data_IF_686066308478
#
_entry.id   IF_686066308478
#
_cell.length_a   1.000
_cell.length_b   1.000
_cell.length_c   1.000
_cell.angle_alpha   90.00
_cell.angle_beta   90.00
_cell.angle_gamma   90.00
#
_symmetry.space_group_name_H-M   'P 1'
#
loop_
_entity.id
_entity.type
_entity.pdbx_description
1 polymer ?
#
# COMPACT_ATOMS: atom_id res chain seq x y z
N UNK A 1 -16.61 -1.05 7.64
CA UNK A 1 -15.42 -0.92 6.45
C UNK A 1 -14.70 0.70 6.96
N UNK A 2 -13.28 0.24 7.39
CA UNK A 2 -12.53 1.52 7.62
C UNK A 2 -11.73 1.90 6.60
N UNK A 3 -11.99 3.18 6.41
CA UNK A 3 -10.86 4.45 5.52
C UNK A 3 -10.30 5.02 6.04
N UNK A 4 -8.95 5.50 5.87
CA UNK A 4 -8.59 6.96 6.25
C UNK A 4 -8.99 7.94 6.17
N UNK A 5 -10.17 8.26 5.32
CA UNK A 5 -10.63 9.34 5.23
C UNK A 5 -10.53 10.55 4.17
N UNK A 6 -10.51 11.78 4.45
CA UNK A 6 -10.45 12.64 3.37
C UNK A 6 -8.79 13.21 3.36
N UNK A 7 -8.18 13.04 4.12
CA UNK A 7 -6.63 13.13 4.27
C UNK A 7 -5.74 12.51 4.20
N UNK A 8 -5.77 11.02 3.71
CA UNK A 8 -5.84 9.64 3.16
C UNK A 8 -4.22 9.31 3.35
N UNK A 9 -3.72 9.90 4.67
CA UNK A 9 -2.73 9.49 5.48
C UNK A 9 -1.45 8.30 5.13
N UNK A 10 -0.71 7.77 4.32
CA UNK A 10 0.30 6.65 4.29
C UNK A 10 0.10 6.12 5.02
N UNK A 11 0.51 4.44 4.81
CA UNK A 11 1.09 3.46 6.13
C UNK A 11 -0.27 3.42 7.31
N UNK A 12 -1.59 4.35 6.84
CA UNK A 12 -2.72 3.88 7.63
C UNK A 12 -3.36 2.45 7.75
N UNK A 13 -2.99 1.83 6.55
CA UNK A 13 -4.73 0.45 6.61
C UNK A 13 -3.44 -0.67 7.25
N UNK A 14 -2.35 -0.85 7.34
CA UNK A 14 -1.71 -1.99 8.24
C UNK A 14 -1.82 -1.98 9.52
N UNK A 15 -1.90 -0.84 10.03
CA UNK A 15 -2.31 -0.42 11.51
C UNK A 15 -3.39 -0.71 11.79
N UNK A 16 -4.39 0.26 11.08
CA UNK A 16 -6.01 -0.18 11.28
C UNK A 16 -6.25 -1.43 11.33
N UNK A 17 -5.78 -2.45 10.50
CA UNK A 17 -6.48 -4.07 10.50
C UNK A 17 -6.08 -4.29 11.80
N UNK A 18 -4.98 -4.54 12.24
CA UNK A 18 -4.76 -4.51 13.93
C UNK A 18 -5.72 -4.71 14.90
N UNK A 19 -5.70 -3.05 14.66
CA UNK A 19 -6.77 -2.37 15.91
C UNK A 19 -8.36 -3.10 14.84
N UNK A 20 -8.91 -2.88 14.03
CA UNK A 20 -9.77 -3.73 13.85
C UNK A 20 -10.26 -5.51 14.44
N UNK A 21 -8.98 -6.13 14.30
CA UNK A 21 -9.51 -7.37 14.55
C UNK A 21 -9.84 -7.62 16.38
N UNK A 22 -8.58 -6.45 16.86
CA UNK A 22 -8.80 -6.08 18.15
C UNK A 22 -10.78 -6.29 18.46
N UNK A 23 -10.87 -5.36 17.64
CA UNK A 23 -12.08 -4.96 18.07
C UNK A 23 -13.44 -5.95 17.41
N UNK A 24 -13.30 -6.57 17.00
CA UNK A 24 -14.12 -7.80 15.74
C UNK A 24 -13.07 -8.64 15.75
N UNK A 25 -12.91 -9.51 17.11
CA UNK A 25 -11.80 -10.84 17.14
C UNK A 25 -12.04 -12.24 16.66
N UNK A 26 -13.74 -12.40 16.50
CA UNK A 26 -14.40 -13.50 15.36
C UNK A 26 -14.95 -13.22 14.17
N UNK A 27 -14.35 -12.16 13.79
CA UNK A 27 -14.63 -12.03 12.24
C UNK A 27 -13.37 -11.80 11.34
N UNK A 28 -12.84 -12.53 10.33
CA UNK A 28 -11.92 -11.94 9.35
C UNK A 28 -11.89 -11.05 9.02
N UNK A 29 -10.70 -10.70 9.51
CA UNK A 29 -10.21 -9.20 9.07
C UNK A 29 -9.51 -8.88 7.60
N UNK A 30 -9.81 -8.35 7.05
CA UNK A 30 -8.59 -8.48 5.61
C UNK A 30 -8.50 -6.75 5.07
N UNK A 31 -6.92 -6.28 4.89
CA UNK A 31 -6.49 -4.71 4.82
C UNK A 31 -5.99 -4.77 3.41
N UNK A 32 -5.81 -3.74 2.64
CA UNK A 32 -5.84 -3.39 1.18
C UNK A 32 -4.52 -1.97 1.59
N UNK A 33 -3.78 -2.74 0.69
CA UNK A 33 -2.53 -1.36 0.66
C UNK A 33 -2.09 -0.98 -0.56
N UNK A 34 -1.63 -0.08 -0.93
CA UNK A 34 -0.42 -0.38 -2.05
C UNK A 34 1.24 -0.24 -1.44
N UNK A 35 1.97 -0.86 -2.31
CA UNK A 35 3.56 -1.34 -1.44
C UNK A 35 4.10 0.08 -1.15
N UNK A 36 3.92 1.11 -1.02
CA UNK A 36 4.42 2.51 -1.13
C UNK A 36 4.06 2.35 0.62
N UNK A 37 2.30 2.85 0.26
CA UNK A 37 1.81 2.87 2.04
C UNK A 37 2.16 1.81 2.53
N UNK A 38 2.21 0.69 2.32
CA UNK A 38 2.58 -1.02 3.36
C UNK A 38 4.21 -1.03 3.71
N UNK A 39 5.05 -0.31 2.89
CA UNK A 39 6.28 -0.16 2.97
C UNK A 39 6.41 0.93 4.53
N UNK A 40 5.79 1.93 4.79
CA UNK A 40 5.82 3.05 6.15
C UNK A 40 5.66 2.25 7.08
N UNK A 41 4.87 0.97 7.63
CA UNK A 41 4.89 -0.18 8.86
C UNK A 41 5.37 -1.55 8.29
N UNK A 42 6.06 -1.53 7.49
CA UNK A 42 6.60 -3.02 7.39
C UNK A 42 7.20 -3.34 8.22
N UNK A 43 7.85 -3.11 9.19
CA UNK A 43 8.60 -3.04 10.51
C UNK A 43 7.78 -3.89 11.31
N UNK A 44 6.56 -3.55 11.57
CA UNK A 44 5.66 -4.27 12.19
C UNK A 44 5.18 -5.94 11.78
N UNK A 45 5.50 -6.12 10.44
CA UNK A 45 5.18 -7.61 10.45
C UNK A 45 6.03 -8.82 11.66
N UNK A 46 6.96 -8.02 11.84
CA UNK A 46 7.91 -8.83 13.04
C UNK A 46 6.92 -9.52 14.24
N UNK A 47 6.08 -8.38 14.27
CA UNK A 47 5.36 -8.62 15.89
C UNK A 47 3.92 -9.29 15.09
N UNK A 48 3.37 -9.33 14.25
CA UNK A 48 2.61 -10.11 13.91
C UNK A 48 2.73 -11.88 13.84
N UNK A 49 3.95 -12.04 14.20
CA UNK A 49 3.65 -13.52 14.38
C UNK A 49 4.15 -13.99 15.71
N UNK A 50 3.42 -13.41 16.89
CA UNK A 50 3.11 -13.41 18.35
C UNK A 50 2.10 -14.28 18.40
N UNK A 51 1.69 -15.12 19.21
CA UNK A 51 0.71 -15.86 19.54
C UNK A 51 -0.32 -15.26 19.65
N UNK A 52 -0.41 -14.05 20.82
CA UNK A 52 -1.20 -13.48 21.38
C UNK A 52 -1.70 -12.06 20.20
N UNK A 53 -0.89 -11.72 19.24
CA UNK A 53 -1.33 -10.97 18.23
C UNK A 53 -2.78 -11.45 17.40
N UNK A 54 -3.64 -10.23 16.83
CA UNK A 54 -4.64 -10.79 16.17
C UNK A 54 -3.94 -11.04 14.86
N UNK A 55 -4.68 -12.19 14.40
CA UNK A 55 -4.50 -12.68 13.04
C UNK A 55 -4.99 -12.42 12.14
N UNK A 56 -4.71 -11.83 11.08
CA UNK A 56 -5.02 -10.85 10.09
C UNK A 56 -4.99 -11.42 8.36
N UNK A 57 -5.23 -10.75 7.36
CA UNK A 57 -4.80 -10.82 5.91
C UNK A 57 -4.54 -9.26 5.45
N UNK A 58 -3.57 -9.34 4.99
CA UNK A 58 -2.89 -8.04 4.35
C UNK A 58 -2.73 -8.13 2.95
N UNK A 59 -3.10 -7.24 2.34
CA UNK A 59 -3.21 -7.28 0.90
C UNK A 59 -2.39 -6.43 0.33
N UNK A 60 -1.51 -6.94 -0.29
CA UNK A 60 -0.54 -5.71 -0.94
C UNK A 60 -0.49 -5.83 -2.75
N UNK A 61 -1.05 -4.27 -3.18
CA UNK A 61 -0.98 -3.88 -4.16
C UNK A 61 0.44 -3.63 -4.74
N UNK A 62 1.06 -4.63 -5.20
CA UNK A 62 2.52 -4.07 -5.81
C UNK A 62 2.74 -3.73 -7.02
N UNK A 63 2.71 -2.42 -7.47
CA UNK A 63 3.09 -1.65 -8.56
C UNK A 63 4.56 -1.19 -8.60
N UNK A 64 5.10 -1.03 -7.67
CA UNK A 64 6.97 -0.84 -7.66
C UNK A 64 6.84 0.74 -7.47
N UNK A 65 5.85 1.66 -7.20
CA UNK A 65 5.92 2.91 -7.68
C UNK A 65 4.97 3.33 -6.55
N UNK A 66 5.27 4.88 -6.59
CA UNK A 66 4.34 5.71 -5.67
C UNK A 66 3.37 6.62 -6.38
N UNK A 67 2.84 5.99 -7.24
CA UNK A 67 1.90 6.08 -8.30
C UNK A 67 0.89 7.49 -7.89
N UNK A 68 0.42 8.14 -7.13
CA UNK A 68 0.26 9.26 -6.96
C UNK A 68 1.21 10.21 -6.79
N UNK A 69 2.17 10.41 -6.45
CA UNK A 69 3.56 11.42 -6.65
C UNK A 69 3.56 11.16 -7.77
N UNK A 70 3.69 9.94 -8.66
CA UNK A 70 4.54 10.07 -10.18
C UNK A 70 3.66 10.89 -10.82
N UNK A 71 2.22 10.69 -10.66
CA UNK A 71 0.91 11.29 -11.51
C UNK A 71 0.89 12.73 -11.09
N UNK A 72 1.03 13.10 -10.00
CA UNK A 72 1.40 14.72 -9.54
C UNK A 72 2.86 15.29 -10.32
N UNK A 73 4.10 14.13 -10.46
CA UNK A 73 5.04 14.86 -11.30
C UNK A 73 4.75 15.07 -12.82
N UNK A 74 3.58 14.05 -13.33
CA UNK A 74 3.64 14.32 -14.75
C UNK A 74 2.40 16.06 -14.70
N UNK A 75 2.00 16.14 -13.74
CA UNK A 75 0.98 16.91 -13.90
C UNK A 75 1.31 18.11 -13.79
N UNK A 76 2.78 18.39 -13.34
CA UNK A 76 2.98 19.92 -12.10
C UNK A 76 4.69 20.10 -12.26
N UNK A 77 5.11 19.20 -12.57
CA UNK A 77 6.67 19.06 -12.39
C UNK A 77 7.06 18.51 -13.93
N UNK A 78 6.60 18.85 -15.13
CA UNK A 78 7.34 17.92 -16.29
C UNK A 78 7.24 16.93 -15.88
N UNK A 79 7.32 16.01 -15.50
CA UNK A 79 7.76 14.67 -15.69
C UNK A 79 9.02 14.51 -14.98
N UNK A 80 9.34 15.29 -14.26
CA UNK A 80 10.35 14.91 -13.37
C UNK A 80 9.94 13.96 -12.29
N UNK A 81 10.60 13.07 -12.37
CA UNK A 81 10.01 11.66 -11.30
C UNK A 81 11.55 11.86 -10.06
N UNK A 82 11.15 12.25 -9.14
CA UNK A 82 12.27 12.24 -7.90
C UNK A 82 11.53 10.92 -7.03
N UNK A 83 11.89 9.94 -6.30
CA UNK A 83 11.78 9.27 -5.35
C UNK A 83 10.30 8.48 -5.62
N UNK A 84 9.65 8.50 -6.99
CA UNK A 84 8.45 7.52 -7.43
C UNK A 84 8.80 6.17 -7.28
N UNK A 85 9.91 5.70 -7.62
CA UNK A 85 10.12 4.34 -7.93
C UNK A 85 10.42 3.49 -7.02
N UNK A 86 10.34 2.33 -6.61
CA UNK A 86 10.36 1.51 -5.63
C UNK A 86 10.81 0.13 -5.83
N UNK A 87 12.12 0.25 -4.97
CA UNK A 87 13.10 -1.78 -5.18
C UNK A 87 12.03 -2.63 -6.08
N UNK A 88 12.34 -2.66 -7.02
CA UNK A 88 12.12 -4.13 -7.53
C UNK A 88 12.13 -5.54 -7.15
N UNK A 89 13.85 -5.78 -6.38
CA UNK A 89 14.02 -6.79 -5.47
C UNK A 89 12.71 -7.12 -4.62
N UNK A 90 12.70 -5.93 -4.08
CA UNK A 90 12.07 -6.42 -2.51
C UNK A 90 10.95 -7.10 -2.88
N UNK A 91 10.59 -8.34 -2.21
CA UNK A 91 9.39 -9.09 -1.55
C UNK A 91 8.65 -9.21 -0.49
N UNK A 92 7.49 -8.76 -0.70
CA UNK A 92 6.64 -8.26 1.12
C UNK A 92 6.46 -9.44 1.34
N UNK A 93 5.69 -10.89 0.53
CA UNK A 93 5.53 -12.20 0.73
C UNK A 93 6.76 -12.83 1.38
N UNK A 94 8.36 -12.26 0.53
CA UNK A 94 9.11 -12.80 1.12
C UNK A 94 9.45 -12.74 2.55
N UNK A 95 9.74 -11.64 3.08
CA UNK A 95 9.68 -10.75 4.17
C UNK A 95 8.74 -10.81 5.28
N UNK A 96 7.60 -11.55 4.66
CA UNK A 96 6.40 -12.41 5.42
C UNK A 96 6.95 -13.41 5.91
N UNK A 97 7.33 -14.68 5.29
CA UNK A 97 8.09 -15.96 5.53
C UNK A 97 9.46 -15.59 6.24
N UNK A 98 10.30 -14.50 5.99
CA UNK A 98 11.32 -14.53 7.40
C UNK A 98 10.76 -14.29 8.06
N UNK A 99 9.83 -13.85 8.52
CA UNK A 99 8.55 -12.91 9.69
C UNK A 99 8.36 -14.43 10.53
N UNK A 100 8.41 -15.23 9.34
CA UNK A 100 7.40 -16.43 10.26
C UNK A 100 5.96 -16.74 10.01
N UNK A 101 5.55 -15.63 9.30
CA UNK A 101 4.10 -15.26 8.82
C UNK A 101 4.26 -16.14 7.43
N UNK A 102 3.00 -16.18 6.98
CA UNK A 102 2.19 -16.93 5.75
C UNK A 102 2.74 -15.79 4.93
N UNK A 103 3.00 -15.67 3.63
CA UNK A 103 3.60 -14.30 2.60
C UNK A 103 3.58 -15.67 1.03
N UNK A 104 2.28 -14.88 0.56
CA UNK A 104 1.87 -15.47 -0.71
C UNK A 104 2.06 -14.64 -1.96
N UNK A 105 2.65 -14.77 -2.98
CA UNK A 105 2.92 -13.57 -4.30
C UNK A 105 1.62 -14.50 -4.94
N UNK A 106 0.44 -12.92 -5.93
CA UNK A 106 -0.16 -13.52 -6.81
C UNK A 106 -0.27 -13.09 -8.22
N UNK A 107 -0.54 -13.23 -9.03
CA UNK A 107 -0.43 -12.55 -10.52
C UNK A 107 -1.87 -12.17 -10.82
N UNK A 108 -2.91 -13.29 -10.38
CA UNK A 108 -4.12 -13.20 -11.33
C UNK A 108 -5.17 -12.98 -10.16
N UNK A 109 -6.36 -12.17 -11.36
CA UNK A 109 -7.17 -12.11 -10.12
C UNK A 109 -8.10 -13.20 -9.38
N UNK A 110 -8.00 -14.82 -10.43
CA UNK A 110 -8.10 -15.44 -9.65
C UNK A 110 -7.52 -16.08 -8.65
N UNK A 111 -6.04 -15.68 -8.95
CA UNK A 111 -5.38 -16.26 -7.91
C UNK A 111 -5.51 -15.61 -6.22
N UNK A 112 -5.64 -14.26 -6.55
CA UNK A 112 -5.87 -13.30 -5.91
C UNK A 112 -6.94 -13.51 -5.01
N UNK A 113 -8.50 -13.88 -5.75
CA UNK A 113 -9.94 -13.99 -5.17
C UNK A 113 -9.35 -15.05 -4.18
N UNK A 114 -8.96 -16.47 -4.50
CA UNK A 114 -8.29 -17.42 -3.88
C UNK A 114 -7.59 -17.50 -2.60
N UNK A 115 -6.67 -16.70 -2.86
CA UNK A 115 -5.75 -16.06 -1.55
C UNK A 115 -6.43 -15.74 -0.23
N UNK A 116 -7.51 -14.33 -0.68
CA UNK A 116 -7.95 -14.29 0.11
C UNK A 116 -9.02 -14.94 0.76
N UNK A 117 -9.95 -16.05 0.32
CA UNK A 117 -10.60 -16.87 0.73
C UNK A 117 -9.66 -17.59 1.59
N UNK A 118 -8.91 -18.14 1.20
CA UNK A 118 -7.99 -19.34 1.79
C UNK A 118 -7.59 -18.98 3.06
N UNK A 119 -7.16 -17.31 2.98
CA UNK A 119 -6.39 -16.93 4.13
C UNK A 119 -7.22 -16.50 5.25
N UNK A 120 -8.70 -16.04 4.98
CA UNK A 120 -10.17 -15.98 6.03
C UNK A 120 -10.09 -16.86 6.74
N UNK A 121 -9.97 -18.17 5.78
CA UNK A 121 -9.98 -19.51 7.07
C UNK A 121 -9.03 -19.61 7.67
N UNK A 122 -7.16 -19.75 7.11
CA UNK A 122 -6.19 -19.40 7.99
C UNK A 122 -6.18 -18.86 9.13
N UNK A 123 -7.13 -17.53 8.94
CA UNK A 123 -7.28 -16.55 10.64
C UNK A 123 -7.66 -17.68 11.82
N UNK A 124 -9.15 -18.10 11.32
CA UNK A 124 -9.70 -19.08 11.87
C UNK A 124 -8.67 -20.16 12.96
N UNK A 125 -7.45 -20.47 12.13
CA UNK A 125 -6.83 -21.38 12.85
C UNK A 125 -5.18 -20.86 13.58
N UNK A 126 -5.28 -19.84 13.63
CA UNK A 126 -3.80 -18.61 14.11
C UNK A 126 -3.30 -18.24 13.53
N UNK A 127 -3.69 -18.02 11.76
CA UNK A 127 -2.79 -17.99 10.68
C UNK A 127 -2.87 -16.49 10.44
N UNK A 128 -1.61 -15.85 10.21
CA UNK A 128 -1.63 -14.10 9.85
C UNK A 128 -1.07 -14.48 7.99
N UNK A 129 -1.43 -14.05 7.11
CA UNK A 129 -1.72 -13.98 5.61
C UNK A 129 -0.74 -12.61 5.13
N UNK A 130 -0.02 -12.25 4.23
CA UNK A 130 0.42 -11.29 3.41
C UNK A 130 0.28 -11.55 2.26
N UNK A 131 -0.67 -11.26 1.53
CA UNK A 131 -0.51 -11.42 -0.28
C UNK A 131 -0.29 -10.38 -0.94
N UNK A 132 0.98 -10.70 -2.02
CA UNK A 132 1.80 -9.58 -2.33
C UNK A 132 0.81 -10.02 -3.67
N UNK A 133 -0.07 -8.82 -4.20
CA UNK A 133 -0.39 -8.83 -5.87
C UNK A 133 0.53 -8.17 -6.41
N UNK A 134 0.74 -8.87 -7.54
CA UNK A 134 2.00 -8.30 -8.95
C UNK A 134 0.81 -7.50 -9.67
N UNK A 135 1.47 -6.15 -9.67
CA UNK A 135 0.49 -5.32 -10.88
C UNK A 135 1.80 -4.40 -11.66
N UNK A 136 1.39 -4.14 -12.94
CA UNK A 136 1.95 -3.20 -13.95
C UNK A 136 1.91 -2.18 -12.78
N UNK A 137 2.89 -1.05 -14.18
CA UNK A 137 3.07 0.09 -13.35
C UNK A 137 2.09 1.16 -14.10
N UNK A 138 1.37 0.34 -14.44
CA UNK A 138 0.08 1.47 -15.83
C UNK A 138 -0.58 2.77 -14.28
N UNK A 139 -0.36 3.98 -14.15
CA UNK A 139 -1.26 5.08 -13.79
C UNK A 139 -2.90 4.78 -14.06
N UNK A 140 -3.51 4.35 -13.52
CA UNK A 140 -4.81 4.31 -13.66
C UNK A 140 -5.79 5.94 -13.96
N UNK A 141 -6.69 6.28 -14.00
CA UNK A 141 -7.89 6.69 -14.35
C UNK A 141 -7.89 7.40 -13.31
N UNK A 142 -7.76 8.96 -12.65
CA UNK A 142 -8.20 9.38 -11.27
C UNK A 142 -9.77 9.08 -11.37
N UNK A 143 -9.74 8.26 -10.38
CA UNK A 143 -11.55 8.47 -9.80
C UNK A 143 -12.09 9.67 -9.43
N UNK A 144 -11.02 10.96 -9.02
CA UNK A 144 -11.96 12.09 -9.55
C UNK A 144 -11.27 12.90 -10.91
N UNK A 145 -11.95 13.24 -11.74
CA UNK A 145 -11.60 14.50 -12.65
C UNK A 145 -10.93 15.70 -12.73
N UNK A 146 -11.25 16.36 -11.32
CA UNK A 146 -10.90 17.63 -10.77
C UNK A 146 -9.70 17.48 -9.98
N UNK A 147 -9.48 16.03 -9.57
CA UNK A 147 -7.87 15.68 -9.05
C UNK A 147 -6.35 16.07 -10.10
N UNK A 148 -7.45 15.77 -11.74
CA UNK A 148 -6.50 15.97 -13.04
C UNK A 148 -6.12 17.64 -13.01
N UNK A 149 -7.09 18.59 -12.64
CA UNK A 149 -6.61 19.76 -12.87
C UNK A 149 -5.85 20.93 -12.25
N UNK A 150 -4.69 21.08 -12.89
CA UNK A 150 -3.56 21.55 -12.13
C UNK A 150 -3.76 23.05 -11.50
N UNK A 151 -3.72 23.17 -10.56
CA UNK A 151 -4.11 24.37 -9.82
C UNK A 151 -3.43 25.71 -10.04
N UNK A 152 -4.14 26.47 -10.71
CA UNK A 152 -3.82 27.51 -10.91
C UNK A 152 -3.02 28.48 -9.82
N UNK A 153 -3.33 28.33 -8.75
CA UNK A 153 -2.94 29.21 -8.03
C UNK A 153 -2.55 28.63 -6.54
N UNK A 154 -1.59 28.09 -6.02
CA UNK A 154 -1.56 27.89 -4.61
C UNK A 154 -0.82 29.22 -3.74
N UNK A 155 -2.04 29.72 -2.73
CA UNK A 155 -1.61 31.07 -1.96
C UNK A 155 -0.27 31.02 -1.64
N UNK A 156 0.19 32.40 -2.60
CA UNK A 156 1.53 32.97 -2.10
C UNK A 156 2.78 32.21 -2.67
N UNK A 157 2.15 31.10 -3.40
CA UNK A 157 3.50 30.19 -4.43
C UNK A 157 3.26 30.19 -6.09
N UNK A 158 4.16 30.97 -6.45
CA UNK A 158 3.82 30.33 -7.85
C UNK A 158 4.53 28.72 -8.38
N UNK A 159 3.85 28.42 -9.76
CA UNK A 159 4.21 26.89 -9.86
C UNK A 159 6.04 26.75 -10.21
N UNK A 160 6.36 27.78 -10.69
CA UNK A 160 7.66 28.01 -10.99
C UNK A 160 8.70 27.65 -9.81
N UNK A 161 8.12 28.31 -8.83
CA UNK A 161 8.74 27.73 -7.34
C UNK A 161 8.37 26.38 -6.74
N UNK A 162 7.83 26.00 -7.31
CA UNK A 162 7.42 24.59 -6.83
C UNK A 162 7.77 23.70 -7.30
N UNK A 163 8.63 23.74 -8.26
CA UNK A 163 9.86 23.14 -9.49
C UNK A 163 11.08 22.99 -8.04
N UNK A 164 11.07 21.32 -7.63
CA UNK A 164 12.51 20.80 -7.76
C UNK A 164 13.96 21.57 -7.77
N UNK A 165 14.84 22.23 -7.07
CA UNK A 165 15.88 22.75 -7.96
C UNK A 165 16.39 21.34 -8.36
N UNK A 166 16.65 21.81 -9.91
CA UNK A 166 18.07 20.77 -10.47
C UNK A 166 19.21 20.33 -9.26
N UNK A 167 19.41 19.42 -8.71
CA UNK A 167 20.57 19.47 -8.22
C UNK A 167 21.82 19.27 -9.31
N UNK A 168 22.43 20.58 -9.11
CA UNK A 168 23.60 20.64 -10.05
C UNK A 168 24.60 19.21 -9.23
N UNK A 169 24.20 18.21 -9.80
CA UNK A 169 25.28 17.30 -9.93
C UNK A 169 26.49 17.13 -11.19
#
# INVERSE_FOLDING_TARGET
>A
YLAPGLFGPCGYGFPAILGAKIGCPNVPVVGFAGDGAFGISMSEMSSCNRKEWPKITMVIFRNYQWGAEKRNSILWFDDNFIGTELDPELSYAKVANACGLKGVTVKTMEETTKAIKDSCEDQKKGITTFIEVILNQELGEPFRRDAMKKPVKVAGISKTDMKPQKSAI
#
